data_IF_457352596307
#
_entry.id   IF_457352596307
#
_cell.length_a   1.000
_cell.length_b   1.000
_cell.length_c   1.000
_cell.angle_alpha   90.00
_cell.angle_beta   90.00
_cell.angle_gamma   90.00
#
_symmetry.space_group_name_H-M   'P 1'
#
loop_
_entity.id
_entity.type
_entity.pdbx_description
1 polymer ?
#
# COMPACT_ATOMS: atom_id res chain seq x y z
N UNK A 1 8.78 5.02 -0.05
CA UNK A 1 8.50 3.54 0.90
C UNK A 1 7.01 4.10 1.04
N UNK A 2 7.20 4.85 2.43
CA UNK A 2 5.94 5.16 3.10
C UNK A 2 4.75 6.05 2.43
N UNK A 3 4.90 7.38 2.41
CA UNK A 3 3.88 8.00 1.59
C UNK A 3 3.47 7.28 -0.49
N UNK A 4 4.35 6.40 -1.10
CA UNK A 4 3.62 5.99 -2.20
C UNK A 4 3.03 4.40 -1.41
N UNK A 5 2.90 4.09 -0.43
CA UNK A 5 2.20 2.79 0.10
C UNK A 5 0.97 3.20 0.36
N UNK A 6 1.15 4.41 1.39
CA UNK A 6 -0.19 5.26 2.09
C UNK A 6 -1.01 5.20 0.51
N UNK A 7 -0.82 5.96 0.25
CA UNK A 7 -0.97 7.03 -1.62
C UNK A 7 -1.79 5.40 -2.07
N UNK A 8 -0.87 4.57 -2.43
CA UNK A 8 -1.50 3.48 -3.14
C UNK A 8 -2.07 2.39 -2.18
N UNK A 9 -2.54 1.74 -1.10
CA UNK A 9 -3.31 1.25 0.01
C UNK A 9 -4.37 1.94 -0.28
N UNK A 10 -4.85 3.65 -0.08
CA UNK A 10 -5.83 4.05 0.05
C UNK A 10 -6.72 4.03 -1.25
N UNK A 11 -5.70 4.39 -2.44
CA UNK A 11 -6.35 4.45 -3.76
C UNK A 11 -7.01 3.20 -4.26
N UNK A 12 -6.32 2.03 -3.94
CA UNK A 12 -6.67 0.44 -4.01
C UNK A 12 -8.25 0.13 -2.89
N UNK A 13 -8.02 0.62 -1.26
CA UNK A 13 -9.66 0.27 -0.58
C UNK A 13 -10.52 1.49 -0.67
N UNK A 14 -10.35 2.29 -0.89
CA UNK A 14 -11.24 3.55 -1.33
C UNK A 14 -12.74 3.41 -1.97
N UNK A 15 -12.28 3.03 -3.53
CA UNK A 15 -13.06 2.75 -4.34
C UNK A 15 -14.38 1.33 -3.67
N UNK A 16 -13.74 0.74 -3.07
CA UNK A 16 -14.30 -0.38 -2.61
C UNK A 16 -15.52 -0.38 -1.84
N UNK A 17 -15.52 1.09 -0.92
CA UNK A 17 -16.41 1.68 -0.10
C UNK A 17 -17.66 1.75 -1.07
N UNK A 18 -17.47 2.45 -1.91
CA UNK A 18 -18.71 3.03 -3.20
C UNK A 18 -19.06 1.48 -4.03
N UNK A 19 -18.21 0.36 -4.40
CA UNK A 19 -18.68 -0.52 -5.10
C UNK A 19 -19.25 -1.32 -3.94
N UNK A 20 -19.25 -1.59 -2.41
CA UNK A 20 -19.92 -2.01 -1.51
C UNK A 20 -21.56 -1.27 -1.37
N UNK A 21 -21.62 0.04 -1.85
CA UNK A 21 -22.40 0.51 -1.17
C UNK A 21 -23.50 0.07 -2.52
N UNK A 22 -22.79 0.30 -3.72
CA UNK A 22 -23.55 0.37 -4.80
C UNK A 22 -23.97 -1.42 -5.25
N UNK A 23 -24.18 -2.17 -3.97
CA UNK A 23 -24.34 -3.87 -3.33
C UNK A 23 -23.39 -4.58 -4.51
N UNK A 24 -22.48 -4.80 -5.07
CA UNK A 24 -21.45 -5.29 -5.80
C UNK A 24 -20.75 -6.42 -4.77
N UNK A 25 -21.54 -7.52 -4.71
CA UNK A 25 -21.02 -9.04 -4.33
C UNK A 25 -19.81 -9.34 -4.22
N UNK A 26 -19.09 -9.45 -3.15
CA UNK A 26 -17.62 -10.45 -2.65
C UNK A 26 -17.22 -11.61 -3.71
N UNK A 27 -16.27 -11.71 -4.38
CA UNK A 27 -15.81 -13.18 -5.01
C UNK A 27 -16.61 -13.08 -6.35
N UNK A 28 -16.68 -12.44 -7.12
CA UNK A 28 -17.26 -12.45 -8.65
C UNK A 28 -16.05 -12.21 -9.49
N UNK A 29 -15.59 -13.61 -10.76
CA UNK A 29 -14.71 -12.63 -11.56
C UNK A 29 -15.02 -11.56 -12.55
N UNK A 30 -16.34 -11.80 -12.75
CA UNK A 30 -16.99 -10.73 -13.65
C UNK A 30 -18.07 -10.01 -13.21
N UNK A 31 -18.19 -8.86 -13.44
CA UNK A 31 -18.88 -7.65 -13.03
C UNK A 31 -19.95 -6.92 -13.90
N UNK A 32 -21.24 -6.89 -13.85
CA UNK A 32 -21.64 -5.50 -14.91
C UNK A 32 -20.63 -4.01 -15.37
N UNK A 33 -21.39 -3.47 -16.43
CA UNK A 33 -20.29 -2.24 -16.61
C UNK A 33 -20.27 -1.26 -15.84
N UNK A 34 -21.37 -1.43 -15.15
CA UNK A 34 -20.76 -0.34 -14.22
C UNK A 34 -20.33 -0.46 -12.80
N UNK A 35 -19.85 -1.04 -12.75
CA UNK A 35 -18.50 -1.00 -11.95
C UNK A 35 -17.72 -0.98 -12.27
N UNK A 36 -17.08 -1.19 -13.78
CA UNK A 36 -16.00 -1.28 -14.52
C UNK A 36 -15.03 0.27 -13.90
N UNK A 37 -15.35 1.52 -13.57
CA UNK A 37 -14.34 2.71 -13.23
C UNK A 37 -13.80 2.15 -12.09
N UNK A 38 -14.52 2.43 -10.92
CA UNK A 38 -14.06 2.04 -9.70
C UNK A 38 -13.15 0.65 -9.47
N UNK A 39 -13.43 -0.33 -10.64
CA UNK A 39 -11.96 -1.45 -10.08
C UNK A 39 -11.02 -1.35 -10.99
N UNK A 40 -11.27 -0.49 -12.34
CA UNK A 40 -10.18 0.18 -12.95
C UNK A 40 -8.97 1.43 -11.45
N UNK A 41 -9.70 1.99 -11.42
CA UNK A 41 -9.38 2.77 -9.87
C UNK A 41 -8.20 2.11 -9.12
N UNK A 42 -9.00 0.99 -8.49
CA UNK A 42 -9.21 0.20 -7.51
C UNK A 42 -7.58 -0.75 -8.27
N UNK A 43 -7.57 -0.90 -9.08
CA UNK A 43 -6.30 -2.09 -9.62
C UNK A 43 -5.25 -1.09 -9.89
N UNK A 44 -5.45 0.19 -10.55
CA UNK A 44 -4.10 1.37 -10.43
C UNK A 44 -3.73 1.44 -9.04
N UNK A 45 -4.28 1.76 -7.55
CA UNK A 45 -4.17 1.79 -6.21
C UNK A 45 -3.19 0.47 -6.37
N UNK A 46 -3.83 -1.04 -6.73
CA UNK A 46 -2.91 -2.21 -6.16
C UNK A 46 -1.70 -2.17 -6.81
N UNK A 47 -1.25 -1.59 -8.39
CA UNK A 47 -0.10 -1.37 -8.94
C UNK A 47 1.08 -0.90 -8.25
N UNK A 48 0.59 0.18 -8.26
CA UNK A 48 1.31 1.57 -7.03
C UNK A 48 1.55 1.12 -5.98
N UNK A 49 0.92 -0.14 -5.03
CA UNK A 49 1.35 -0.30 -3.99
C UNK A 49 1.92 -1.65 -4.42
N UNK A 50 2.51 -2.83 -5.49
CA UNK A 50 3.16 -3.42 -5.71
C UNK A 50 4.18 -2.60 -5.74
N UNK A 51 4.27 -1.70 -6.82
CA UNK A 51 5.79 -0.81 -6.67
C UNK A 51 6.27 -0.31 -5.09
N UNK A 52 5.53 -0.06 -4.60
CA UNK A 52 6.19 0.21 -2.77
C UNK A 52 6.60 -0.76 -2.49
N UNK A 53 6.17 -2.13 -2.47
CA UNK A 53 6.57 -3.02 -1.55
C UNK A 53 8.43 -3.43 -2.76
N UNK A 54 8.45 -3.64 -3.71
CA UNK A 54 9.60 -3.31 -4.84
C UNK A 54 10.33 -2.64 -3.69
N UNK A 55 10.36 -1.31 -4.23
CA UNK A 55 10.91 -0.34 -3.43
C UNK A 55 11.25 -0.56 -1.58
N UNK A 56 10.37 -1.25 -0.91
CA UNK A 56 10.48 -1.74 0.32
C UNK A 56 11.72 -2.64 0.55
N UNK A 57 11.58 -3.58 -0.10
CA UNK A 57 12.56 -4.73 -0.79
C UNK A 57 14.11 -3.68 -1.00
N UNK A 58 13.79 -3.43 -1.97
CA UNK A 58 15.06 -2.44 -2.20
C UNK A 58 16.38 -1.97 -1.47
N UNK A 59 15.10 -1.08 -0.10
CA UNK A 59 15.48 -0.49 0.82
C UNK A 59 16.03 -1.12 1.91
N UNK A 60 15.66 -2.25 2.33
CA UNK A 60 16.18 -3.37 3.17
C UNK A 60 17.31 -4.06 2.75
N UNK A 61 17.39 -4.10 1.78
CA UNK A 61 18.91 -5.03 0.97
C UNK A 61 19.56 -3.58 1.33
N UNK A 62 19.61 -2.36 0.87
CA UNK A 62 20.71 -1.57 0.96
C UNK A 62 21.15 -1.02 2.33
N UNK A 63 20.21 -1.19 3.19
CA UNK A 63 20.53 -1.28 4.63
C UNK A 63 21.51 -2.54 5.46
N UNK A 64 21.08 -3.62 4.95
CA UNK A 64 22.26 -4.90 5.50
C UNK A 64 23.41 -4.80 4.96
N UNK A 65 23.92 -4.12 3.39
CA UNK A 65 25.09 -4.20 2.54
C UNK A 65 25.53 -2.92 3.32
N UNK A 66 25.10 -1.95 3.31
CA UNK A 66 25.66 -0.56 3.61
C UNK A 66 26.26 -0.50 4.90
N UNK A 67 25.49 -1.12 5.96
CA UNK A 67 26.63 -1.61 7.34
C UNK A 67 26.72 0.23 7.85
N UNK A 68 25.83 1.62 7.89
CA UNK A 68 25.91 2.94 8.37
C UNK A 68 26.24 2.81 9.65
N UNK A 69 27.30 3.38 10.26
CA UNK A 69 27.40 3.64 12.00
C UNK A 69 26.52 4.82 12.26
N UNK A 70 25.66 4.07 13.39
CA UNK A 70 25.05 5.21 13.60
C UNK A 70 25.76 6.46 14.75
N UNK A 71 25.67 7.63 13.97
CA UNK A 71 26.41 8.89 14.65
C UNK A 71 25.92 9.07 16.34
N UNK A 72 24.76 9.23 16.14
CA UNK A 72 23.59 9.51 17.21
C UNK A 72 22.63 8.81 17.37
N UNK A 73 22.29 8.45 18.37
CA UNK A 73 20.80 7.62 18.75
C UNK A 73 20.00 9.32 19.03
N UNK A 74 18.57 8.61 18.24
CA UNK A 74 17.72 10.02 18.35
C UNK A 74 16.47 9.29 18.82
N UNK A 75 16.99 7.85 19.54
CA UNK A 75 15.73 7.31 20.29
C UNK A 75 15.96 7.70 21.80
N UNK A 76 14.52 8.38 22.50
CA UNK A 76 14.29 8.11 23.78
C UNK A 76 14.10 6.97 24.43
N UNK A 77 14.89 6.31 25.16
CA UNK A 77 14.09 5.05 26.06
C UNK A 77 13.05 5.46 26.42
N UNK A 78 11.49 5.40 26.03
CA UNK A 78 10.69 4.98 26.97
C UNK A 78 10.84 3.40 27.57
N UNK A 79 10.75 3.72 28.58
CA UNK A 79 11.24 2.36 29.46
C UNK A 79 9.69 1.78 29.64
N UNK A 80 8.74 1.91 29.07
CA UNK A 80 7.32 1.44 29.55
C UNK A 80 7.20 0.18 28.48
N UNK A 81 7.54 -0.81 28.31
CA UNK A 81 7.32 -2.02 27.67
C UNK A 81 8.92 -2.21 27.21
#
# INVERSE_FOLDING_TARGET
>A
QFMTMFIGVNLTFFPQHFLGLSGMPRRYSDYPDCYTAWNITSSLGSTMSMISIIMFIMIMWESIVAKRVVIFSRNMSSSIE
#
